data_IF_698720880759
#
_entry.id   IF_698720880759
#
_cell.length_a   1.000
_cell.length_b   1.000
_cell.length_c   1.000
_cell.angle_alpha   90.00
_cell.angle_beta   90.00
_cell.angle_gamma   90.00
#
_symmetry.space_group_name_H-M   'P 1'
#
loop_
_entity.id
_entity.type
_entity.pdbx_description
1 polymer ?
#
# COMPACT_ATOMS: atom_id res chain seq x y z
N UNK A 1 21.25 10.60 -5.01
CA UNK A 1 20.91 9.87 -6.52
C UNK A 1 19.67 10.36 -6.41
N UNK A 2 18.49 10.18 -5.62
CA UNK A 2 16.86 10.54 -6.29
C UNK A 2 17.00 11.98 -5.75
N UNK A 3 17.52 12.57 -4.67
CA UNK A 3 17.91 13.94 -4.76
C UNK A 3 18.09 14.86 -6.06
N UNK A 4 19.15 13.70 -6.42
CA UNK A 4 20.01 14.42 -7.50
C UNK A 4 19.12 14.67 -9.20
N UNK A 5 18.24 13.59 -9.32
CA UNK A 5 17.19 13.31 -10.47
C UNK A 5 15.99 14.48 -10.15
N UNK A 6 15.95 14.68 -8.90
CA UNK A 6 14.51 15.09 -8.36
C UNK A 6 14.96 16.66 -8.82
N UNK A 7 16.08 17.36 -8.37
CA UNK A 7 16.69 18.59 -8.46
C UNK A 7 16.96 19.08 -10.30
N UNK A 8 17.42 17.94 -10.82
CA UNK A 8 17.10 18.67 -12.33
C UNK A 8 15.87 18.44 -13.02
N UNK A 9 14.83 18.22 -11.95
CA UNK A 9 13.57 18.27 -12.59
C UNK A 9 13.04 19.95 -11.81
N UNK A 10 13.99 20.78 -11.64
CA UNK A 10 13.73 21.60 -11.12
C UNK A 10 12.88 21.80 -9.61
N UNK A 11 12.76 20.43 -9.03
CA UNK A 11 12.11 20.42 -7.25
C UNK A 11 13.55 20.36 -6.44
N UNK A 12 13.38 21.57 -5.17
CA UNK A 12 14.04 21.05 -4.11
C UNK A 12 13.04 20.93 -3.16
N UNK A 13 13.33 19.32 -2.96
CA UNK A 13 12.77 18.69 -1.98
C UNK A 13 13.63 18.65 -0.60
N UNK A 14 13.53 19.17 0.22
CA UNK A 14 14.18 19.22 1.83
C UNK A 14 13.88 17.96 2.27
N UNK A 15 14.65 16.55 2.49
CA UNK A 15 13.80 15.55 3.12
C UNK A 15 14.68 15.42 4.32
N UNK A 16 13.22 15.35 5.42
CA UNK A 16 14.11 15.06 6.42
C UNK A 16 14.15 16.38 7.51
N UNK A 17 13.25 17.93 6.83
CA UNK A 17 13.11 18.92 7.00
C UNK A 17 11.85 19.46 6.97
N UNK A 18 11.06 19.29 5.41
CA UNK A 18 10.25 19.45 5.50
C UNK A 18 8.95 18.34 5.40
N UNK A 19 7.81 18.58 6.08
CA UNK A 19 6.66 17.62 6.26
C UNK A 19 6.33 16.86 4.88
N UNK A 20 6.27 18.07 4.40
CA UNK A 20 5.26 17.65 2.77
C UNK A 20 6.16 16.81 1.77
N UNK A 21 7.75 17.42 1.90
CA UNK A 21 8.45 17.00 0.80
C UNK A 21 8.83 15.67 1.19
N UNK A 22 9.16 15.32 2.63
CA UNK A 22 9.35 13.99 2.93
C UNK A 22 8.42 12.87 3.12
N UNK A 23 6.94 13.78 3.40
CA UNK A 23 5.77 12.57 3.22
C UNK A 23 5.26 12.33 1.67
N UNK A 24 5.46 13.39 0.68
CA UNK A 24 5.75 13.21 -0.62
C UNK A 24 6.74 12.10 -1.22
N UNK A 25 7.67 11.83 -1.08
CA UNK A 25 8.60 11.09 -0.99
C UNK A 25 8.62 9.61 -0.46
N UNK A 26 8.34 9.45 0.64
CA UNK A 26 7.73 8.35 1.51
C UNK A 26 6.61 7.74 0.70
N UNK A 27 5.63 8.34 0.36
CA UNK A 27 4.55 7.98 -0.30
C UNK A 27 4.72 7.13 -1.67
N UNK A 28 6.02 7.93 -2.60
CA UNK A 28 6.43 7.47 -3.92
C UNK A 28 7.63 6.08 -3.82
N UNK A 29 8.24 6.41 -3.00
CA UNK A 29 9.18 5.22 -2.38
C UNK A 29 8.28 3.83 -2.36
N UNK A 30 7.46 4.19 -1.35
CA UNK A 30 6.43 3.17 -0.87
C UNK A 30 5.59 2.28 -2.32
N UNK A 31 5.02 3.14 -2.59
CA UNK A 31 4.23 2.59 -3.78
C UNK A 31 5.48 2.31 -4.84
N UNK A 32 6.09 2.76 -5.45
CA UNK A 32 7.19 2.06 -6.33
C UNK A 32 7.80 0.84 -5.68
N UNK A 33 7.81 0.54 -4.73
CA UNK A 33 8.55 -0.97 -4.02
C UNK A 33 7.58 -1.74 -4.01
N UNK A 34 6.45 -1.15 -4.41
CA UNK A 34 4.81 -2.47 -4.01
C UNK A 34 4.51 -2.28 -5.31
N UNK A 35 4.70 -1.93 -6.61
CA UNK A 35 4.55 -1.77 -7.82
C UNK A 35 4.79 -2.98 -8.28
N UNK A 36 6.14 -3.82 -8.10
CA UNK A 36 6.12 -5.21 -8.67
C UNK A 36 5.61 -6.05 -8.37
N UNK A 37 5.09 -6.04 -6.96
CA UNK A 37 4.51 -7.35 -6.35
C UNK A 37 3.04 -7.36 -7.09
N UNK A 38 2.24 -6.04 -7.25
CA UNK A 38 1.49 -5.75 -7.53
C UNK A 38 0.84 -6.30 -9.06
N UNK A 39 1.81 -5.81 -10.30
CA UNK A 39 2.16 -6.33 -11.28
C UNK A 39 1.95 -7.18 -11.38
N UNK A 40 2.68 -8.24 -10.37
CA UNK A 40 3.07 -9.73 -11.21
C UNK A 40 1.54 -10.19 -10.82
N UNK A 41 0.75 -10.24 -9.27
CA UNK A 41 0.14 -10.67 -8.96
C UNK A 41 -1.69 -10.09 -10.27
N UNK A 42 -1.73 -8.64 -10.35
CA UNK A 42 -2.43 -8.73 -11.57
C UNK A 42 -2.22 -9.52 -12.87
N UNK A 43 -0.86 -9.83 -13.30
CA UNK A 43 -0.42 -10.90 -14.26
C UNK A 43 -0.92 -12.28 -14.20
N UNK A 44 -0.86 -12.68 -13.38
CA UNK A 44 -0.95 -13.78 -12.87
C UNK A 44 -2.86 -14.02 -13.10
N UNK A 45 -3.30 -13.12 -11.95
CA UNK A 45 -4.97 -13.05 -12.11
C UNK A 45 -5.46 -13.10 -13.98
N UNK A 46 -4.67 -11.80 -14.70
CA UNK A 46 -5.26 -12.10 -16.18
C UNK A 46 -5.43 -13.23 -16.86
N UNK A 47 -3.88 -13.79 -16.85
CA UNK A 47 -3.84 -15.23 -17.38
C UNK A 47 -4.52 -16.23 -16.62
N UNK A 48 -5.01 -16.26 -15.81
CA UNK A 48 -6.08 -17.45 -15.04
C UNK A 48 -7.16 -17.06 -15.75
N UNK A 49 -7.87 -16.14 -16.48
CA UNK A 49 -8.85 -16.04 -17.45
C UNK A 49 -9.09 -16.66 -18.28
N UNK A 50 -9.81 -17.87 -18.42
CA UNK A 50 -10.12 -19.07 -19.15
C UNK A 50 -10.13 -18.57 -20.89
N UNK A 51 -9.59 -18.52 -21.69
CA UNK A 51 -9.92 -18.06 -23.08
C UNK A 51 -10.92 -18.31 -23.70
N UNK A 52 -11.49 -19.51 -23.35
CA UNK A 52 -13.24 -19.81 -23.80
C UNK A 52 -13.91 -18.13 -23.28
N UNK A 53 -13.71 -18.06 -22.23
CA UNK A 53 -14.54 -16.60 -21.66
C UNK A 53 -13.55 -15.37 -22.38
N UNK A 54 -12.42 -15.20 -22.78
CA UNK A 54 -12.66 -14.24 -23.80
C UNK A 54 -12.97 -14.29 -25.07
N UNK A 55 -13.31 -15.35 -25.69
CA UNK A 55 -13.38 -15.67 -27.00
C UNK A 55 -14.63 -15.78 -27.02
N UNK A 56 -15.91 -16.15 -26.48
CA UNK A 56 -17.10 -15.97 -25.86
C UNK A 56 -17.51 -14.28 -25.92
N UNK A 57 -16.92 -13.73 -25.32
CA UNK A 57 -16.88 -12.29 -25.00
C UNK A 57 -16.53 -11.15 -26.49
N UNK A 58 -15.76 -12.04 -27.49
CA UNK A 58 -15.32 -11.29 -28.88
C UNK A 58 -16.62 -11.83 -30.11
N UNK A 59 -17.10 -13.12 -29.39
CA UNK A 59 -18.26 -13.23 -30.41
C UNK A 59 -19.30 -12.27 -30.26
N UNK A 60 -19.64 -11.85 -28.86
CA UNK A 60 -20.77 -11.00 -28.21
C UNK A 60 -20.66 -9.35 -29.07
N UNK A 61 -19.80 -9.32 -29.82
CA UNK A 61 -19.50 -8.13 -30.47
C UNK A 61 -18.83 -6.93 -29.57
N UNK A 62 -19.09 -6.67 -28.33
CA UNK A 62 -18.64 -5.93 -27.23
C UNK A 62 -17.10 -5.46 -27.64
N UNK A 63 -17.05 -4.01 -27.20
CA UNK A 63 -15.91 -2.87 -27.46
C UNK A 63 -14.60 -3.61 -26.84
N UNK A 64 -13.64 -2.94 -27.13
CA UNK A 64 -12.38 -3.88 -25.81
C UNK A 64 -12.22 -2.92 -24.99
N UNK A 65 -12.95 -1.91 -24.35
CA UNK A 65 -13.16 -1.27 -23.35
C UNK A 65 -14.53 -1.73 -22.44
N UNK A 66 -15.58 -2.35 -22.89
CA UNK A 66 -17.02 -2.94 -22.32
C UNK A 66 -16.55 -4.37 -22.16
N UNK A 67 -15.63 -5.09 -22.78
CA UNK A 67 -15.30 -6.30 -22.20
C UNK A 67 -14.09 -6.07 -20.89
N UNK A 68 -13.78 -5.64 -21.27
CA UNK A 68 -12.73 -4.91 -19.68
C UNK A 68 -13.33 -4.82 -18.52
N UNK A 69 -14.57 -3.51 -19.17
CA UNK A 69 -15.05 -3.41 -17.29
C UNK A 69 -16.22 -4.98 -17.14
N UNK A 70 -16.71 -4.99 -18.41
CA UNK A 70 -18.14 -5.99 -17.66
C UNK A 70 -17.13 -7.72 -17.41
N UNK A 71 -16.24 -8.24 -18.10
CA UNK A 71 -15.86 -9.52 -18.05
C UNK A 71 -14.23 -9.31 -17.24
N UNK A 72 -13.48 -8.55 -17.83
CA UNK A 72 -11.75 -8.75 -16.74
C UNK A 72 -12.18 -8.17 -15.60
N UNK A 73 -12.27 -7.15 -15.71
CA UNK A 73 -12.21 -6.34 -14.37
C UNK A 73 -13.40 -6.89 -12.94
N UNK A 74 -14.47 -7.39 -13.38
CA UNK A 74 -15.34 -8.59 -12.14
C UNK A 74 -14.23 -9.42 -12.21
N UNK A 75 -13.61 -9.80 -12.55
CA UNK A 75 -12.89 -11.59 -12.56
C UNK A 75 -11.96 -11.36 -12.00
N UNK A 76 -11.11 -10.17 -11.79
CA UNK A 76 -9.78 -9.74 -11.44
C UNK A 76 -10.13 -9.04 -10.09
N UNK A 77 -11.26 -9.25 -9.39
CA UNK A 77 -11.67 -8.20 -8.28
C UNK A 77 -11.24 -9.30 -6.94
N UNK A 78 -11.37 -10.55 -7.21
CA UNK A 78 -10.83 -11.30 -5.58
C UNK A 78 -9.33 -11.15 -5.82
N UNK A 79 -8.39 -11.33 -6.96
CA UNK A 79 -6.97 -10.55 -7.19
C UNK A 79 -6.69 -9.09 -6.27
N UNK A 80 -7.39 -8.45 -7.04
CA UNK A 80 -7.82 -6.84 -6.50
C UNK A 80 -7.72 -6.54 -5.35
N UNK A 81 -9.19 -7.23 -3.99
CA UNK A 81 -9.21 -7.18 -2.95
C UNK A 81 -7.82 -7.91 -2.29
N UNK A 82 -7.36 -9.13 -2.56
CA UNK A 82 -5.97 -9.98 -1.97
C UNK A 82 -5.36 -8.49 -1.91
N UNK A 83 -4.70 -8.23 -3.04
CA UNK A 83 -3.58 -7.29 -3.17
C UNK A 83 -4.11 -5.74 -2.11
N UNK A 84 -5.48 -5.47 -2.24
CA UNK A 84 -6.11 -4.10 -1.64
C UNK A 84 -5.63 -4.43 0.34
N UNK A 85 -5.65 -5.88 0.52
CA UNK A 85 -5.13 -5.97 2.19
C UNK A 85 -3.85 -6.09 2.08
N UNK A 86 -3.38 -6.94 1.34
CA UNK A 86 -1.40 -6.66 1.48
C UNK A 86 -0.86 -5.49 1.14
N UNK A 87 -1.91 -4.48 0.47
CA UNK A 87 -1.11 -3.18 0.23
C UNK A 87 -1.40 -2.21 1.65
N UNK A 88 -2.63 -2.69 2.28
CA UNK A 88 -2.97 -1.57 3.47
C UNK A 88 -1.71 -2.40 4.67
N UNK A 89 -1.77 -3.63 4.40
CA UNK A 89 -0.84 -4.05 5.89
C UNK A 89 0.55 -3.22 5.43
N UNK A 90 1.45 -3.61 4.24
CA UNK A 90 2.38 -2.97 4.18
C UNK A 90 2.58 -1.63 4.71
N UNK A 91 1.61 -0.59 4.32
CA UNK A 91 1.39 0.71 4.58
C UNK A 91 1.46 1.03 5.74
N UNK A 92 0.98 -0.04 6.46
CA UNK A 92 0.73 0.35 7.89
C UNK A 92 2.40 -0.60 8.92
N UNK A 93 3.09 -1.66 8.49
CA UNK A 93 3.98 -1.93 8.92
C UNK A 93 5.64 -1.68 7.89
N UNK A 94 5.38 -2.22 6.91
CA UNK A 94 6.68 -2.09 6.31
C UNK A 94 7.46 -0.66 5.64
N UNK A 95 6.72 0.38 6.04
CA UNK A 95 7.34 1.55 5.93
C UNK A 95 7.84 1.48 6.43
N UNK A 96 8.41 1.48 7.49
CA UNK A 96 9.10 1.50 8.69
C UNK A 96 10.40 1.69 8.04
N UNK A 97 11.41 0.73 7.46
CA UNK A 97 12.66 1.60 6.50
C UNK A 97 12.95 2.47 5.65
N UNK A 98 11.29 2.79 4.94
CA UNK A 98 11.47 3.89 4.52
C UNK A 98 11.52 5.07 5.43
N UNK A 99 10.60 5.25 6.09
CA UNK A 99 10.83 6.05 7.24
C UNK A 99 12.03 6.74 7.64
N UNK A 100 12.90 5.16 8.31
CA UNK A 100 13.87 5.98 9.13
C UNK A 100 15.01 5.95 8.08
N UNK A 101 14.84 5.75 7.08
CA UNK A 101 16.10 6.21 6.23
C UNK A 101 15.84 7.60 5.42
N UNK A 102 14.69 7.87 5.57
CA UNK A 102 14.40 9.18 5.07
C UNK A 102 14.12 10.21 6.01
N UNK A 103 13.77 10.24 7.00
CA UNK A 103 13.70 10.83 8.68
C UNK A 103 14.97 10.90 9.17
N UNK A 104 16.39 9.60 8.90
CA UNK A 104 17.54 9.83 9.49
C UNK A 104 17.48 9.49 10.79
N UNK A 105 16.36 9.12 11.43
CA UNK A 105 16.18 9.13 12.78
C UNK A 105 15.74 10.19 13.90
N UNK A 106 16.09 11.10 13.22
CA UNK A 106 15.57 12.76 13.95
C UNK A 106 14.06 12.65 13.96
N UNK A 107 13.29 12.48 14.91
CA UNK A 107 11.79 12.80 14.60
C UNK A 107 11.24 14.23 14.45
N UNK A 108 11.87 15.38 14.39
CA UNK A 108 11.37 15.90 14.45
C UNK A 108 9.96 16.35 14.33
N UNK A 109 10.15 17.61 12.83
CA UNK A 109 8.21 17.53 12.30
C UNK A 109 8.17 16.53 11.23
N UNK A 110 8.60 15.12 11.11
CA UNK A 110 8.37 15.09 10.08
C UNK A 110 7.37 13.78 10.00
N UNK A 111 6.76 13.55 8.77
CA UNK A 111 5.69 12.55 8.81
C UNK A 111 5.89 11.07 9.29
N UNK A 112 5.38 10.61 10.35
CA UNK A 112 5.96 9.00 10.67
C UNK A 112 4.32 8.15 10.39
N UNK A 113 4.04 6.91 10.72
CA UNK A 113 3.38 6.19 10.99
C UNK A 113 3.49 5.80 12.40
N UNK A 114 2.12 4.73 12.81
CA UNK A 114 1.85 4.71 14.16
C UNK A 114 2.93 3.48 14.96
N UNK A 115 3.30 2.83 14.15
CA UNK A 115 4.74 1.66 13.75
C UNK A 115 5.85 2.20 14.52
N UNK A 116 6.38 3.47 13.77
CA UNK A 116 7.66 4.24 13.78
C UNK A 116 7.91 5.09 14.93
N UNK A 117 6.62 5.61 15.26
CA UNK A 117 6.81 6.36 16.01
C UNK A 117 6.66 5.52 17.38
N UNK A 118 5.62 4.58 17.69
CA UNK A 118 6.09 3.79 18.76
C UNK A 118 7.51 3.22 19.16
N UNK A 119 8.55 3.00 18.02
CA UNK A 119 9.47 2.68 17.69
C UNK A 119 10.68 3.53 18.75
N UNK A 120 10.27 5.04 18.01
CA UNK A 120 11.21 6.37 18.65
C UNK A 120 10.93 6.59 20.05
N UNK A 121 9.76 6.99 20.54
CA UNK A 121 9.73 7.05 21.30
C UNK A 121 9.89 5.71 22.60
N UNK A 122 9.80 4.54 22.49
CA UNK A 122 10.24 3.63 23.46
C UNK A 122 11.70 3.32 23.45
N UNK A 123 12.14 3.33 22.67
CA UNK A 123 13.70 3.14 21.70
C UNK A 123 14.79 4.04 22.10
N UNK A 124 14.24 5.09 21.78
CA UNK A 124 14.78 6.08 21.59
C UNK A 124 14.51 7.85 22.39
N UNK A 125 13.16 7.76 22.63
CA UNK A 125 12.55 8.64 23.59
C UNK A 125 13.11 8.08 25.19
N UNK A 126 13.37 6.73 25.48
CA UNK A 126 12.79 6.16 26.70
C UNK A 126 11.78 6.06 27.22
N UNK A 127 10.57 6.32 26.84
CA UNK A 127 9.03 6.54 26.95
C UNK A 127 8.62 4.54 26.76
N UNK A 128 8.81 4.29 27.44
CA UNK A 128 8.29 2.84 27.44
C UNK A 128 6.81 2.60 27.87
N UNK A 129 6.59 3.81 28.84
CA UNK A 129 4.72 3.60 29.01
C UNK A 129 4.18 4.09 27.83
N UNK A 130 4.52 5.25 27.46
CA UNK A 130 3.85 5.77 26.50
C UNK A 130 3.84 5.01 25.15
N UNK A 131 5.24 4.72 24.91
CA UNK A 131 5.27 3.40 23.78
C UNK A 131 4.16 2.03 23.97
N UNK A 132 4.38 1.67 25.07
CA UNK A 132 3.09 0.45 25.41
C UNK A 132 1.80 0.87 25.26
N UNK A 133 0.81 1.94 25.95
CA UNK A 133 0.13 2.53 25.52
C UNK A 133 -0.32 2.91 23.68
N UNK A 134 0.63 3.27 23.32
CA UNK A 134 0.67 3.65 21.49
C UNK A 134 0.57 1.70 21.00
N UNK A 135 1.37 1.11 21.48
CA UNK A 135 1.33 -0.51 21.04
C UNK A 135 0.26 -1.17 21.15
N UNK A 136 -0.61 -0.99 22.48
CA UNK A 136 -2.26 -1.15 22.33
C UNK A 136 -2.50 -0.47 21.20
N UNK A 137 -3.36 1.04 21.19
CA UNK A 137 -3.70 1.49 20.34
C UNK A 137 -3.78 0.97 18.61
N UNK A 138 -2.11 0.63 18.46
CA UNK A 138 -2.26 0.09 16.87
C UNK A 138 -2.89 -1.42 17.08
N UNK A 139 -2.67 -2.32 17.85
CA UNK A 139 -2.83 -3.23 18.25
C UNK A 139 -4.62 -3.48 17.53
N UNK A 140 -5.21 -2.87 19.03
CA UNK A 140 -6.72 -2.74 18.27
C UNK A 140 -7.09 -2.15 17.04
N UNK A 141 -6.29 -1.05 16.65
CA UNK A 141 -6.43 -0.33 15.28
C UNK A 141 -5.96 -1.79 14.41
N UNK A 142 -5.51 -2.15 13.99
CA UNK A 142 -5.42 -3.49 13.23
C UNK A 142 -6.29 -4.44 13.16
N UNK A 143 -6.43 -5.11 14.61
CA UNK A 143 -7.46 -5.88 14.63
C UNK A 143 -9.21 -5.64 13.72
N UNK A 144 -9.50 -3.81 13.97
CA UNK A 144 -10.50 -3.95 13.88
C UNK A 144 -10.51 -3.63 12.21
N UNK A 145 -9.14 -3.28 11.68
CA UNK A 145 -8.98 -3.27 10.29
C UNK A 145 -8.81 -4.46 9.72
N UNK A 146 -8.68 -5.74 10.27
CA UNK A 146 -8.52 -6.75 9.29
C UNK A 146 -9.92 -7.51 10.19
N UNK A 147 -10.50 -7.28 10.76
CA UNK A 147 -12.05 -7.67 11.15
C UNK A 147 -12.84 -6.66 9.93
N UNK A 148 -12.26 -5.52 9.50
CA UNK A 148 -13.23 -4.91 8.70
C UNK A 148 -13.00 -5.54 7.12
N UNK A 149 -11.62 -5.50 6.70
CA UNK A 149 -11.20 -6.26 5.24
C UNK A 149 -11.76 -7.82 5.28
N UNK A 150 -11.69 -8.47 5.76
CA UNK A 150 -12.37 -9.83 5.64
C UNK A 150 -14.09 -10.27 5.78
N UNK A 151 -14.74 -8.67 6.52
CA UNK A 151 -15.55 -9.28 6.61
C UNK A 151 -16.52 -7.78 5.09
N UNK A 152 -15.63 -7.37 4.64
CA UNK A 152 -15.77 -6.54 2.95
C UNK A 152 -15.71 -7.79 2.26
N UNK A 153 -14.74 -8.71 2.16
CA UNK A 153 -14.22 -9.99 1.66
C UNK A 153 -15.33 -10.47 1.42
N UNK A 154 -15.78 -11.79 2.56
CA UNK A 154 -16.39 -12.62 2.54
C UNK A 154 -17.63 -11.91 1.47
N UNK A 155 -18.18 -10.70 2.12
CA UNK A 155 -19.46 -10.41 1.79
C UNK A 155 -19.57 -10.10 -0.21
N UNK A 156 -18.32 -10.52 -0.69
CA UNK A 156 -18.33 -9.84 -2.28
C UNK A 156 -17.64 -10.96 -2.96
N UNK A 157 -17.02 -12.12 -2.10
CA UNK A 157 -16.88 -13.52 -2.86
C UNK A 157 -17.97 -14.45 -3.09
N UNK A 158 -18.74 -14.73 -3.73
CA UNK A 158 -19.56 -15.42 -3.81
C UNK A 158 -18.93 -16.49 -4.57
N UNK A 159 -18.32 -17.70 -4.18
CA UNK A 159 -17.65 -18.56 -4.58
C UNK A 159 -19.26 -19.50 -5.33
N UNK A 160 -19.44 -19.41 -6.63
CA UNK A 160 -20.25 -20.13 -7.31
C UNK A 160 -19.78 -21.52 -8.40
#
# INVERSE_FOLDING_TARGET
LITDIVFAFGWNLKLGVNFNDTAFAMILVSVWKQVPVNFIFFLSGLQSIPNAIKEAAMIDNKSASSRFWDITFPLLAPTGFFLLIINITYAMFDTFGVIDVLVKGEPGNNPMTLVYKVYVDGFRGNDLGGSSAQSVVLMVLVLLLTIAQFRFVERRIHYT
#
